data_IF_146699932120
#
_entry.id   IF_146699932120
#
_cell.length_a   1.000
_cell.length_b   1.000
_cell.length_c   1.000
_cell.angle_alpha   90.00
_cell.angle_beta   90.00
_cell.angle_gamma   90.00
#
_symmetry.space_group_name_H-M   'P 1'
#
loop_
_entity.id
_entity.type
_entity.pdbx_description
1 polymer ?
#
# COMPACT_ATOMS: atom_id res chain seq x y z
N UNK A 1 -15.65 -14.32 -8.70
CA UNK A 1 -15.22 -13.27 -9.80
C UNK A 1 -15.37 -14.51 -11.06
N UNK A 2 -16.42 -13.67 -11.79
CA UNK A 2 -16.71 -14.26 -13.14
C UNK A 2 -15.06 -14.15 -14.07
N UNK A 3 -15.41 -15.44 -15.55
CA UNK A 3 -14.03 -15.03 -16.01
C UNK A 3 -13.62 -14.04 -16.63
N UNK A 4 -14.36 -13.12 -17.07
CA UNK A 4 -14.16 -11.76 -17.67
C UNK A 4 -13.60 -10.94 -16.52
N UNK A 5 -14.14 -11.10 -15.27
CA UNK A 5 -13.66 -10.14 -14.18
C UNK A 5 -12.24 -10.22 -13.73
N UNK A 6 -12.46 -11.43 -13.56
CA UNK A 6 -10.67 -12.12 -13.48
C UNK A 6 -9.55 -11.85 -14.01
N UNK A 7 -9.98 -11.87 -15.65
CA UNK A 7 -9.09 -11.83 -16.48
C UNK A 7 -8.78 -9.80 -16.29
N UNK A 8 -9.80 -9.06 -16.58
CA UNK A 8 -9.65 -7.68 -15.87
C UNK A 8 -8.71 -7.13 -15.00
N UNK A 9 -9.18 -8.20 -13.85
CA UNK A 9 -8.71 -7.51 -12.41
C UNK A 9 -7.28 -8.03 -12.54
N UNK A 10 -6.88 -8.78 -12.96
CA UNK A 10 -5.36 -9.93 -13.09
C UNK A 10 -4.30 -8.52 -14.50
N UNK A 11 -5.22 -8.36 -15.35
CA UNK A 11 -4.21 -7.09 -16.06
C UNK A 11 -4.47 -5.62 -15.35
N UNK A 12 -5.50 -5.46 -14.16
CA UNK A 12 -4.66 -4.00 -14.10
C UNK A 12 -4.31 -4.47 -13.11
N UNK A 13 -4.40 -5.32 -12.84
CA UNK A 13 -2.67 -5.69 -11.24
C UNK A 13 -1.32 -5.85 -11.83
N UNK A 14 -1.24 -6.29 -12.85
CA UNK A 14 -0.26 -6.45 -13.32
C UNK A 14 -0.01 -4.99 -14.10
N UNK A 15 -0.67 -4.23 -14.53
CA UNK A 15 -0.32 -2.70 -14.70
C UNK A 15 0.08 -1.74 -13.75
N UNK A 16 -0.93 -2.06 -12.84
CA UNK A 16 -0.78 -1.02 -11.63
C UNK A 16 0.41 -1.22 -10.54
N UNK A 17 0.73 -2.40 -10.85
CA UNK A 17 2.02 -3.13 -9.74
C UNK A 17 2.97 -2.92 -10.88
N UNK A 18 3.40 -2.59 -11.67
CA UNK A 18 4.42 -2.34 -12.97
C UNK A 18 4.75 -0.39 -13.30
N UNK A 19 3.41 -0.30 -12.80
CA UNK A 19 3.12 1.48 -12.77
C UNK A 19 3.80 1.60 -11.44
N UNK A 20 3.73 1.19 -10.12
CA UNK A 20 4.31 1.54 -8.88
C UNK A 20 5.73 1.24 -8.57
N UNK A 21 6.06 0.02 -9.99
CA UNK A 21 7.36 -0.02 -9.70
C UNK A 21 8.79 0.96 -10.71
N UNK A 22 7.46 1.13 -11.55
CA UNK A 22 8.27 2.28 -12.76
C UNK A 22 8.32 3.91 -11.85
N UNK A 23 7.57 4.15 -10.36
CA UNK A 23 7.13 5.15 -10.40
C UNK A 23 8.25 5.01 -9.17
N UNK A 24 8.72 4.50 -8.21
CA UNK A 24 9.60 4.13 -7.44
C UNK A 24 11.06 4.10 -7.69
N UNK A 25 11.14 3.32 -9.00
CA UNK A 25 12.51 3.67 -9.80
C UNK A 25 12.81 5.43 -10.18
N UNK A 26 11.57 5.96 -10.90
CA UNK A 26 12.22 7.34 -11.11
C UNK A 26 12.26 8.48 -10.06
N UNK A 27 11.66 7.80 -8.54
CA UNK A 27 11.77 8.62 -7.06
C UNK A 27 13.47 7.97 -7.16
N UNK A 28 13.87 7.09 -7.57
CA UNK A 28 15.58 6.36 -6.76
C UNK A 28 15.08 5.64 -6.24
N UNK A 29 14.07 4.69 -5.74
CA UNK A 29 13.94 3.95 -4.47
C UNK A 29 13.67 2.37 -5.52
N UNK A 30 13.84 1.70 -5.14
CA UNK A 30 14.20 0.07 -5.92
C UNK A 30 13.17 -0.87 -4.89
N UNK A 31 12.54 -1.03 -5.88
CA UNK A 31 10.58 -1.81 -4.88
C UNK A 31 11.41 -3.23 -4.77
N UNK A 32 11.56 -3.51 -3.67
CA UNK A 32 11.73 -4.76 -3.32
C UNK A 32 10.98 -5.70 -2.82
N UNK A 33 10.53 -6.65 -2.91
CA UNK A 33 9.22 -7.74 -2.26
C UNK A 33 9.88 -7.53 -0.86
N UNK A 34 8.86 -7.44 0.42
CA UNK A 34 9.22 -8.29 1.62
C UNK A 34 9.92 -8.94 1.95
N UNK A 35 10.07 -9.75 0.86
CA UNK A 35 11.07 -10.79 1.44
C UNK A 35 12.05 -11.12 0.63
N UNK A 36 12.32 -10.57 -0.06
CA UNK A 36 13.90 -10.04 -1.11
C UNK A 36 14.81 -9.33 -0.95
N UNK A 37 16.12 -10.08 -0.62
CA UNK A 37 16.93 -9.26 -0.18
C UNK A 37 17.94 -8.22 -1.26
N UNK A 38 17.63 -6.94 -0.66
CA UNK A 38 18.18 -6.09 -1.22
C UNK A 38 20.24 -6.24 -1.88
N UNK A 39 20.54 -6.15 -2.95
CA UNK A 39 21.94 -5.68 -3.41
C UNK A 39 22.75 -5.05 -2.32
N UNK A 40 24.27 -5.06 -1.94
CA UNK A 40 24.47 -3.91 -1.47
C UNK A 40 24.04 -2.42 -2.18
N UNK A 41 24.33 -2.51 -2.74
CA UNK A 41 24.18 -1.24 -3.94
C UNK A 41 22.50 -0.68 -3.83
N UNK A 42 21.92 -1.27 -3.81
CA UNK A 42 20.68 -1.32 -3.97
C UNK A 42 19.81 -0.61 -2.06
N UNK A 43 20.63 -1.25 -1.29
CA UNK A 43 20.49 -0.91 0.36
C UNK A 43 21.15 0.62 0.27
N UNK A 44 21.90 0.66 -0.40
CA UNK A 44 22.74 2.40 -0.16
C UNK A 44 22.07 3.18 -0.94
N UNK A 45 21.71 3.10 -1.90
CA UNK A 45 20.76 3.99 -2.62
C UNK A 45 19.61 4.41 -1.99
N UNK A 46 18.97 3.06 -1.73
CA UNK A 46 17.32 3.07 -0.82
C UNK A 46 17.60 4.27 0.57
N UNK A 47 18.78 3.85 0.76
CA UNK A 47 19.06 4.85 2.40
C UNK A 47 19.36 5.92 1.79
N UNK A 48 20.66 6.44 1.40
CA UNK A 48 20.49 8.05 0.89
C UNK A 48 19.03 8.66 0.88
N UNK A 49 17.85 7.80 -0.02
CA UNK A 49 16.68 8.51 -0.41
C UNK A 49 15.96 8.34 0.96
N UNK A 50 15.77 7.33 1.51
CA UNK A 50 15.04 7.51 2.64
C UNK A 50 15.55 8.37 3.65
N UNK A 51 17.14 9.24 3.92
CA UNK A 51 17.64 10.11 5.04
C UNK A 51 17.03 11.15 4.64
N UNK A 52 16.91 11.55 2.80
CA UNK A 52 16.52 13.06 2.57
C UNK A 52 15.03 12.98 2.66
N UNK A 53 14.36 12.03 2.42
CA UNK A 53 12.79 12.32 2.71
C UNK A 53 12.56 12.01 4.30
N UNK A 54 13.51 11.79 4.93
CA UNK A 54 13.23 11.52 7.08
C UNK A 54 13.46 13.24 6.95
N UNK A 55 14.42 13.67 6.95
CA UNK A 55 14.38 15.35 6.58
C UNK A 55 13.38 16.37 6.30
N UNK A 56 12.92 15.74 4.93
CA UNK A 56 12.20 16.86 4.96
C UNK A 56 10.48 16.00 5.66
N UNK A 57 10.53 14.93 5.95
CA UNK A 57 9.46 15.15 7.09
C UNK A 57 9.62 15.63 8.22
N UNK A 58 10.44 15.05 8.70
CA UNK A 58 11.17 16.02 10.22
C UNK A 58 10.43 17.52 10.26
N UNK A 59 11.21 18.56 9.09
CA UNK A 59 10.70 19.80 8.71
C UNK A 59 9.52 19.63 8.78
N UNK A 60 8.51 19.27 8.06
CA UNK A 60 7.57 19.58 7.76
C UNK A 60 6.78 18.91 9.10
N UNK A 61 6.53 18.25 9.77
CA UNK A 61 6.47 17.77 11.33
C UNK A 61 6.66 19.24 12.46
N UNK A 62 7.80 19.58 12.18
CA UNK A 62 8.16 20.65 12.72
C UNK A 62 7.23 21.56 12.50
N UNK A 63 7.06 22.55 11.20
CA UNK A 63 6.23 23.51 10.80
C UNK A 63 4.66 22.99 11.26
N UNK A 64 4.24 21.75 11.36
CA UNK A 64 3.04 21.55 11.38
C UNK A 64 2.99 20.96 12.86
N UNK A 65 3.77 21.26 14.08
CA UNK A 65 3.83 20.55 15.03
C UNK A 65 3.37 19.06 15.56
N UNK A 66 3.74 18.09 14.75
CA UNK A 66 2.86 16.52 14.95
C UNK A 66 4.40 16.15 14.99
N UNK A 67 4.35 14.90 15.56
CA UNK A 67 5.56 14.09 15.68
C UNK A 67 6.13 13.54 14.20
N UNK A 68 6.93 13.48 14.39
CA UNK A 68 8.21 12.80 13.27
C UNK A 68 7.88 11.27 12.85
N UNK A 69 7.58 10.66 11.86
CA UNK A 69 7.83 9.15 11.47
C UNK A 69 8.86 8.95 10.44
N UNK A 70 9.12 7.83 10.34
CA UNK A 70 10.05 6.84 9.21
C UNK A 70 9.55 7.05 8.05
N UNK A 71 9.61 7.42 6.76
CA UNK A 71 9.45 7.24 6.05
C UNK A 71 10.19 5.87 5.03
N UNK A 72 9.71 4.87 4.10
CA UNK A 72 10.41 3.68 3.87
C UNK A 72 10.22 3.59 2.51
N UNK A 73 8.99 4.58 1.84
CA UNK A 73 8.46 4.41 0.56
C UNK A 73 6.94 5.01 0.06
N UNK A 74 7.42 6.40 -0.75
CA UNK A 74 6.72 7.38 -1.31
C UNK A 74 5.38 6.42 -1.86
N UNK A 75 6.01 5.10 -2.83
CA UNK A 75 5.02 4.82 -3.16
C UNK A 75 4.80 3.28 -2.70
N UNK A 76 3.55 2.93 -2.74
CA UNK A 76 3.40 1.85 -1.89
C UNK A 76 2.50 0.83 -2.77
N UNK A 77 2.92 -0.10 -3.29
CA UNK A 77 1.78 -1.15 -3.93
C UNK A 77 1.46 -2.06 -3.06
N UNK A 78 -0.08 -2.74 -3.22
CA UNK A 78 -1.04 -3.30 -1.98
C UNK A 78 -0.55 -4.89 -2.36
N UNK A 79 0.37 -4.65 -2.03
CA UNK A 79 0.70 -6.59 -1.52
C UNK A 79 -0.78 -7.76 -0.88
N UNK A 80 -1.67 -7.25 -0.69
CA UNK A 80 -2.95 -7.77 -0.68
C UNK A 80 -3.71 -8.38 -1.76
N UNK A 81 -3.46 -7.20 -2.92
CA UNK A 81 -3.73 -7.41 -4.48
C UNK A 81 -3.63 -8.85 -4.99
N UNK A 82 -2.00 -9.23 -4.40
CA UNK A 82 -1.51 -10.84 -5.27
C UNK A 82 -1.77 -11.88 -4.80
N UNK A 83 -2.74 -11.68 -3.09
CA UNK A 83 -3.81 -12.96 -2.68
C UNK A 83 -4.69 -12.84 -3.23
N UNK A 84 -5.43 -11.96 -3.54
CA UNK A 84 -6.44 -11.95 -4.70
C UNK A 84 -6.63 -13.54 -5.59
N UNK A 85 -7.66 -14.16 -5.22
CA UNK A 85 -8.10 -15.53 -6.19
C UNK A 85 -9.27 -15.44 -7.42
N UNK A 86 -9.55 -16.15 -8.42
CA UNK A 86 -10.60 -15.91 -9.12
C UNK A 86 -11.52 -16.86 -8.23
N UNK A 87 -11.75 -17.31 -6.94
CA UNK A 87 -12.83 -18.25 -7.04
C UNK A 87 -13.08 -17.00 -5.90
N UNK A 88 -12.14 -16.19 -5.39
CA UNK A 88 -12.82 -14.90 -4.38
C UNK A 88 -14.21 -14.12 -4.38
N UNK A 89 -14.83 -13.80 -3.70
CA UNK A 89 -16.05 -13.21 -3.66
C UNK A 89 -16.11 -11.50 -3.41
N UNK A 90 -15.16 -11.30 -4.10
CA UNK A 90 -15.45 -9.26 -4.00
C UNK A 90 -16.35 -8.76 -4.37
N UNK A 91 -16.68 -7.91 -2.77
CA UNK A 91 -18.24 -7.27 -3.16
C UNK A 91 -17.74 -5.56 -3.00
N UNK A 92 -16.71 -5.33 -2.53
CA UNK A 92 -16.38 -4.22 -2.53
C UNK A 92 -15.29 -3.95 -2.92
N UNK A 93 -14.86 -2.38 -3.34
CA UNK A 93 -14.07 -1.75 -4.39
C UNK A 93 -13.73 -0.06 -3.25
N UNK A 94 -12.90 -0.07 -2.43
CA UNK A 94 -12.70 0.76 -2.03
C UNK A 94 -11.11 1.66 -2.41
N UNK A 95 -11.41 3.09 -2.67
CA UNK A 95 -10.41 3.61 -3.17
C UNK A 95 -9.92 4.97 -2.34
N UNK A 96 -9.01 4.92 -1.52
CA UNK A 96 -8.54 5.75 -0.29
C UNK A 96 -7.69 6.54 -1.21
N UNK A 97 -7.47 7.95 -0.17
CA UNK A 97 -6.29 8.71 -0.57
C UNK A 97 -5.34 8.18 -0.44
N UNK A 98 -3.88 9.19 -0.65
CA UNK A 98 -2.58 9.13 -0.16
C UNK A 98 -2.30 7.83 1.18
N UNK A 99 -1.24 7.16 0.40
CA UNK A 99 -0.70 6.43 1.86
C UNK A 99 -0.05 7.07 2.98
N UNK A 100 -1.05 6.47 4.15
CA UNK A 100 -0.38 6.76 5.32
C UNK A 100 0.64 6.30 6.02
N UNK A 101 1.01 6.88 7.12
CA UNK A 101 2.40 6.54 7.68
C UNK A 101 2.68 5.15 7.73
N UNK A 102 1.73 4.51 8.31
CA UNK A 102 2.01 2.86 8.47
C UNK A 102 2.10 2.30 7.44
N UNK A 103 1.47 2.91 6.23
CA UNK A 103 1.55 1.82 4.63
C UNK A 103 2.77 1.88 4.40
N UNK A 104 3.48 3.05 4.28
CA UNK A 104 4.44 3.44 3.93
C UNK A 104 6.18 2.69 4.47
N UNK A 105 5.66 1.67 4.94
CA UNK A 105 6.69 1.22 6.02
C UNK A 105 6.79 -0.24 4.93
N UNK A 106 8.36 -0.71 4.86
CA UNK A 106 8.43 -1.89 4.01
C UNK A 106 7.94 -2.87 4.91
N UNK A 107 7.52 -3.32 6.06
CA UNK A 107 7.12 -4.40 6.71
C UNK A 107 5.52 -4.51 6.64
N UNK A 108 4.44 -3.47 6.08
CA UNK A 108 3.43 -3.52 5.54
C UNK A 108 2.96 -3.59 4.37
N UNK A 109 3.73 -2.69 3.57
CA UNK A 109 2.97 -2.57 2.01
C UNK A 109 1.95 -3.10 1.63
N UNK A 110 0.48 -2.75 2.28
CA UNK A 110 -0.65 -3.15 2.54
C UNK A 110 -1.28 -1.53 3.08
N UNK A 111 -2.50 -1.58 1.90
CA UNK A 111 -3.56 -0.02 2.37
C UNK A 111 -4.36 -0.64 3.63
N UNK A 112 -4.87 0.61 4.36
CA UNK A 112 -6.08 0.65 5.40
C UNK A 112 -5.37 0.01 6.80
N UNK A 113 -3.98 0.40 6.83
CA UNK A 113 -3.40 -0.54 7.79
C UNK A 113 -3.43 0.41 8.71
N UNK A 114 -3.76 1.30 8.99
CA UNK A 114 -3.49 2.78 10.05
C UNK A 114 -4.77 2.74 10.34
N UNK A 115 -5.33 4.12 11.31
CA UNK A 115 -6.27 4.21 12.03
C UNK A 115 -7.57 4.06 10.96
N UNK A 116 -7.35 4.73 10.21
CA UNK A 116 -8.65 4.65 8.72
C UNK A 116 -9.28 3.03 8.95
N UNK A 117 -8.17 2.18 8.37
CA UNK A 117 -8.32 0.74 7.94
C UNK A 117 -9.02 0.08 9.42
N UNK A 118 -8.52 0.37 10.69
CA UNK A 118 -9.66 0.25 12.08
C UNK A 118 -10.84 1.03 12.10
N UNK A 119 -11.04 1.61 11.98
CA UNK A 119 -12.33 2.36 11.15
C UNK A 119 -13.50 1.60 11.06
N UNK A 120 -12.35 1.76 9.18
CA UNK A 120 -13.57 0.77 7.99
C UNK A 120 -13.59 -0.35 8.68
N UNK A 121 -12.74 -1.11 9.50
CA UNK A 121 -12.87 -3.06 9.83
C UNK A 121 -13.99 -2.81 10.75
N UNK A 122 -13.99 -1.67 11.96
CA UNK A 122 -14.76 -2.10 13.47
C UNK A 122 -16.60 -1.25 12.43
N UNK A 123 -16.83 -1.03 11.25
CA UNK A 123 -17.69 -0.64 10.37
C UNK A 123 -18.11 -2.12 10.02
N UNK A 124 -17.47 -2.55 9.57
CA UNK A 124 -18.56 -3.73 8.70
C UNK A 124 -18.72 -5.07 10.29
N UNK A 125 -17.36 -4.79 11.04
CA UNK A 125 -17.66 -5.94 12.04
C UNK A 125 -19.12 -5.81 13.12
N UNK A 126 -19.34 -4.32 13.08
CA UNK A 126 -20.98 -3.59 13.48
C UNK A 126 -22.05 -3.91 13.15
N UNK A 127 -22.01 -3.75 11.76
CA UNK A 127 -22.96 -4.10 10.68
C UNK A 127 -22.72 -5.18 9.72
N UNK A 128 -22.93 -6.70 10.49
CA UNK A 128 -23.16 -7.38 9.90
C UNK A 128 -24.24 -8.04 8.74
N UNK A 129 -25.30 -7.05 9.54
CA UNK A 129 -26.04 -7.42 7.76
C UNK A 129 -25.72 -6.64 6.47
N UNK A 130 -24.41 -6.65 6.60
CA UNK A 130 -23.93 -5.51 5.38
C UNK A 130 -23.67 -7.03 4.59
N UNK A 131 -23.22 -8.36 5.25
CA UNK A 131 -22.52 -9.24 4.84
C UNK A 131 -21.71 -9.45 4.12
N UNK A 132 -20.24 -8.55 4.41
CA UNK A 132 -18.89 -8.02 4.18
C UNK A 132 -17.77 -8.31 4.78
N UNK A 133 -17.05 -9.03 4.31
CA UNK A 133 -15.41 -9.56 5.20
C UNK A 133 -14.39 -8.70 4.56
N UNK A 134 -14.40 -7.11 5.29
CA UNK A 134 -13.89 -6.40 4.67
C UNK A 134 -12.41 -6.36 4.46
N UNK A 135 -11.38 -7.65 4.69
CA UNK A 135 -10.24 -7.98 4.50
C UNK A 135 -10.30 -8.75 3.77
N UNK A 136 -11.29 -9.68 3.60
CA UNK A 136 -11.39 -10.65 2.36
C UNK A 136 -12.27 -10.19 1.39
N UNK A 137 -13.19 -9.89 1.50
CA UNK A 137 -14.42 -9.22 0.19
C UNK A 137 -14.18 -7.78 -0.56
N UNK A 138 -13.11 -7.11 0.20
CA UNK A 138 -13.16 -5.85 -0.27
C UNK A 138 -11.64 -5.79 -1.40
N UNK A 139 -11.11 -5.16 -2.10
CA UNK A 139 -10.15 -4.62 -2.67
C UNK A 139 -10.10 -2.85 -2.54
N UNK A 140 -8.91 -3.47 -1.94
CA UNK A 140 -8.49 -1.46 -1.63
C UNK A 140 -7.34 -1.04 -2.02
N UNK A 141 -7.82 0.14 -2.95
CA UNK A 141 -6.33 0.71 -3.70
C UNK A 141 -6.55 1.93 -3.24
N UNK A 142 -5.97 2.84 -3.70
CA UNK A 142 -5.10 4.43 -3.17
C UNK A 142 -5.23 5.44 -4.73
N UNK A 143 -5.30 6.27 -4.26
CA UNK A 143 -5.14 7.28 -5.79
C UNK A 143 -3.43 7.67 -5.94
#
# INVERSE_FOLDING_TARGET
>A
MTDTEWRTFTAFRTNFKAACQHWLAQCGYLYAAPDEPLSCVQKSVVQGRADALHLLQQAAAENNKTPAYPHETPIVYNHSLDEVQASDAIKLIIISDNPGKNEQLHKNQRYLVGQAGKVAENFFLRNPELGIDFRREAIILNK
#
